data_IF_133784845658
#
_entry.id   IF_133784845658
#
_cell.length_a   1.000
_cell.length_b   1.000
_cell.length_c   1.000
_cell.angle_alpha   90.00
_cell.angle_beta   90.00
_cell.angle_gamma   90.00
#
_symmetry.space_group_name_H-M   'P 1'
#
loop_
_entity.id
_entity.type
_entity.pdbx_description
1 polymer ?
#
# COMPACT_ATOMS: atom_id res chain seq x y z
N UNK A 1 17.55 10.02 1.17
CA UNK A 1 16.48 9.87 1.31
C UNK A 1 16.18 10.49 1.10
N UNK A 2 14.77 11.42 0.51
CA UNK A 2 13.86 12.40 0.19
C UNK A 2 12.92 12.43 1.17
N UNK A 3 12.44 13.58 1.79
CA UNK A 3 11.51 13.60 2.63
C UNK A 3 10.19 14.53 2.26
N UNK A 4 8.78 14.23 2.96
CA UNK A 4 7.79 14.87 2.08
C UNK A 4 6.64 14.91 2.99
N UNK A 5 6.09 16.23 3.09
CA UNK A 5 4.80 15.69 3.78
C UNK A 5 3.69 15.48 3.33
N UNK A 6 2.73 14.44 3.62
CA UNK A 6 1.69 14.29 2.99
C UNK A 6 1.04 15.31 3.36
N UNK A 7 0.19 15.91 2.55
CA UNK A 7 -0.54 16.81 2.21
C UNK A 7 -1.74 16.97 2.53
N UNK A 8 -2.62 17.65 3.26
CA UNK A 8 -3.74 17.59 4.40
C UNK A 8 -3.31 17.09 5.74
N UNK A 9 -1.76 16.86 6.26
CA UNK A 9 -1.45 16.12 7.49
C UNK A 9 -0.43 16.48 7.69
N UNK A 10 0.02 16.21 9.40
CA UNK A 10 1.35 16.26 9.63
C UNK A 10 2.34 15.48 10.10
N UNK A 11 1.98 14.45 8.69
CA UNK A 11 3.27 13.49 8.14
C UNK A 11 4.43 13.54 7.64
N UNK A 12 5.28 13.57 8.18
CA UNK A 12 6.33 13.52 7.11
C UNK A 12 6.84 11.63 6.72
N UNK A 13 6.76 11.77 5.58
CA UNK A 13 7.23 9.90 5.04
C UNK A 13 8.21 10.70 3.86
N UNK A 14 9.13 9.29 4.07
CA UNK A 14 10.26 8.97 2.81
C UNK A 14 9.62 8.94 2.12
N UNK A 15 9.85 9.97 0.55
CA UNK A 15 9.44 9.87 -0.69
C UNK A 15 9.39 8.25 -1.50
N UNK A 16 9.99 7.17 -0.68
CA UNK A 16 10.04 5.93 -1.09
C UNK A 16 9.68 5.34 -0.48
N UNK A 17 8.77 4.47 0.59
CA UNK A 17 7.90 3.70 1.12
C UNK A 17 8.06 2.16 0.94
N UNK A 18 8.48 1.46 1.86
CA UNK A 18 8.50 0.15 1.89
C UNK A 18 7.05 -0.54 2.00
N UNK A 19 6.72 -1.60 0.80
CA UNK A 19 5.40 -2.31 1.23
C UNK A 19 5.56 -3.40 1.67
N UNK A 20 5.14 -3.87 2.81
CA UNK A 20 5.61 -4.95 3.78
C UNK A 20 4.80 -6.36 3.30
N UNK A 21 3.82 -6.29 1.94
CA UNK A 21 2.93 -6.85 1.17
C UNK A 21 3.71 -8.15 0.85
N UNK A 22 5.06 -7.50 0.26
CA UNK A 22 6.04 -8.17 -0.14
C UNK A 22 6.81 -9.40 0.27
N UNK A 23 7.41 -9.23 1.74
CA UNK A 23 7.95 -9.84 2.74
C UNK A 23 6.54 -10.58 3.45
N UNK A 24 5.30 -10.57 3.32
CA UNK A 24 4.79 -11.11 4.80
C UNK A 24 3.20 -11.73 4.02
N UNK A 25 3.60 -11.91 2.45
CA UNK A 25 1.42 -12.74 2.17
C UNK A 25 2.40 -13.86 1.68
N UNK A 26 3.29 -14.37 0.99
CA UNK A 26 3.88 -14.93 0.30
C UNK A 26 3.35 -15.24 -1.21
N UNK A 27 2.70 -14.37 -1.61
CA UNK A 27 2.66 -13.95 -2.37
C UNK A 27 3.84 -13.32 -3.83
N UNK A 28 4.54 -13.33 -3.11
CA UNK A 28 5.63 -12.81 -4.18
C UNK A 28 6.72 -14.01 -3.95
N UNK A 29 6.83 -14.72 -3.74
CA UNK A 29 7.72 -15.99 -3.26
C UNK A 29 7.73 -16.09 -2.02
N UNK A 30 8.16 -17.33 -1.27
CA UNK A 30 8.41 -17.31 -0.04
C UNK A 30 9.89 -16.34 0.28
N UNK A 31 9.32 -15.86 1.74
CA UNK A 31 10.46 -14.80 2.25
C UNK A 31 10.43 -15.55 3.52
N UNK A 32 11.61 -16.39 4.09
CA UNK A 32 11.80 -16.64 5.61
C UNK A 32 11.50 -15.21 6.14
N UNK A 33 11.24 -15.18 7.43
CA UNK A 33 11.30 -14.38 9.01
C UNK A 33 12.76 -13.51 8.74
N UNK A 34 13.70 -13.82 9.12
CA UNK A 34 14.67 -13.43 9.16
C UNK A 34 15.27 -12.49 8.01
N UNK A 35 14.71 -13.03 7.02
CA UNK A 35 15.10 -12.31 5.14
C UNK A 35 13.85 -10.93 5.49
N UNK A 36 13.22 -11.37 5.70
CA UNK A 36 11.80 -10.24 5.92
C UNK A 36 12.52 -9.06 6.88
N UNK A 37 12.84 -9.27 7.92
CA UNK A 37 13.09 -8.38 8.95
C UNK A 37 14.59 -7.97 8.66
N UNK A 38 15.47 -8.25 7.80
CA UNK A 38 16.55 -7.76 7.77
C UNK A 38 15.98 -7.03 6.52
N UNK A 39 15.28 -7.38 5.32
CA UNK A 39 14.64 -6.31 4.79
C UNK A 39 14.61 -4.99 5.32
N UNK A 40 13.66 -5.27 6.46
CA UNK A 40 12.67 -3.99 7.04
C UNK A 40 14.02 -3.24 7.77
N UNK A 41 14.87 -3.70 8.48
CA UNK A 41 15.85 -3.05 8.72
C UNK A 41 16.87 -2.45 8.03
N UNK A 42 17.28 -3.14 6.53
CA UNK A 42 17.76 -2.40 5.18
C UNK A 42 17.17 -1.53 5.13
N UNK A 43 15.51 -1.27 4.75
CA UNK A 43 15.34 -0.36 4.34
C UNK A 43 15.04 0.85 5.61
N UNK A 44 14.96 0.77 6.31
CA UNK A 44 15.31 1.68 7.59
C UNK A 44 16.84 2.41 7.76
N UNK A 45 17.96 1.53 7.65
CA UNK A 45 19.27 1.73 7.42
C UNK A 45 19.18 2.89 6.15
N UNK A 46 18.53 2.99 4.82
CA UNK A 46 18.99 3.61 3.72
C UNK A 46 17.65 4.50 3.98
N UNK A 47 17.21 5.01 5.09
CA UNK A 47 16.41 6.09 5.70
C UNK A 47 14.99 6.14 4.83
N UNK A 48 14.37 5.10 4.78
CA UNK A 48 13.15 4.92 4.65
C UNK A 48 12.30 5.01 6.07
N UNK A 49 11.39 6.07 5.85
CA UNK A 49 10.37 6.21 7.53
C UNK A 49 9.43 5.81 7.07
N UNK A 50 8.63 5.32 5.83
CA UNK A 50 7.05 5.28 5.46
C UNK A 50 7.35 3.68 5.39
N UNK A 51 6.46 2.48 6.19
CA UNK A 51 6.20 1.95 5.98
C UNK A 51 4.92 1.00 5.68
N UNK A 52 4.26 0.42 4.55
CA UNK A 52 2.97 0.55 4.53
C UNK A 52 2.24 -1.32 4.22
N UNK A 53 1.93 -1.71 5.37
CA UNK A 53 1.14 -2.64 5.63
C UNK A 53 -0.58 -2.80 5.89
N UNK A 54 -0.97 -3.91 6.08
CA UNK A 54 -2.26 -4.04 6.02
C UNK A 54 -3.00 -5.49 7.26
N UNK A 55 -4.10 -5.63 7.60
CA UNK A 55 -4.66 -6.60 8.74
C UNK A 55 -3.95 -7.99 7.71
N UNK A 56 -4.94 -7.48 6.64
CA UNK A 56 -4.84 -9.00 5.57
C UNK A 56 -3.62 -9.68 5.35
N UNK A 57 -2.65 -8.59 5.10
CA UNK A 57 -1.40 -8.98 5.03
C UNK A 57 -1.03 -10.38 5.88
N UNK A 58 -0.74 -11.66 5.12
CA UNK A 58 -0.34 -12.45 6.19
C UNK A 58 -1.25 -12.59 7.21
N UNK A 59 -2.65 -12.49 7.01
CA UNK A 59 -3.44 -12.59 8.38
C UNK A 59 -2.98 -12.10 9.15
N UNK A 60 -2.46 -10.78 8.92
CA UNK A 60 -1.91 -10.14 10.20
C UNK A 60 -0.35 -9.93 10.46
N UNK A 61 0.58 -10.94 9.36
CA UNK A 61 1.66 -11.02 9.61
C UNK A 61 2.26 -10.41 9.59
N UNK A 62 2.07 -9.19 8.62
CA UNK A 62 2.72 -8.58 7.98
C UNK A 62 2.95 -7.21 9.11
N UNK A 63 1.97 -6.74 10.01
CA UNK A 63 1.91 -6.50 11.15
C UNK A 63 2.93 -6.47 11.87
N UNK A 64 2.96 -7.93 12.50
CA UNK A 64 3.94 -8.38 13.60
C UNK A 64 5.53 -8.35 13.25
N UNK A 65 5.10 -8.35 12.11
CA UNK A 65 7.22 -8.60 11.37
C UNK A 65 7.64 -7.10 11.80
N UNK A 66 6.74 -6.24 11.45
CA UNK A 66 7.31 -4.83 11.34
C UNK A 66 7.21 -4.39 12.74
N UNK A 67 6.77 -5.39 13.85
CA UNK A 67 6.65 -5.02 15.38
C UNK A 67 8.01 -5.67 15.76
N UNK A 68 8.33 -6.79 15.19
CA UNK A 68 9.59 -7.72 15.53
C UNK A 68 10.74 -6.72 14.56
N UNK A 69 10.82 -6.12 13.48
CA UNK A 69 11.86 -5.68 12.91
C UNK A 69 11.95 -4.26 13.54
N UNK A 70 11.28 -3.16 13.97
CA UNK A 70 11.00 -1.86 13.90
C UNK A 70 10.82 -1.29 14.80
N UNK A 71 9.81 -2.03 15.77
CA UNK A 71 9.77 -1.40 17.25
C UNK A 71 10.99 -0.15 18.25
N UNK A 72 12.15 -0.91 17.91
CA UNK A 72 12.60 0.12 18.83
C UNK A 72 12.95 1.38 17.94
N UNK A 73 12.28 1.30 16.67
CA UNK A 73 12.46 2.62 15.77
C UNK A 73 10.90 3.42 15.95
N UNK A 74 10.11 2.91 16.38
CA UNK A 74 8.70 3.53 16.35
C UNK A 74 8.61 4.98 16.20
N UNK A 75 9.39 5.42 17.14
CA UNK A 75 9.14 6.87 16.68
C UNK A 75 9.58 8.05 15.86
N UNK A 76 10.37 7.13 14.73
CA UNK A 76 11.57 7.14 13.73
C UNK A 76 10.54 7.44 12.36
N UNK A 77 10.26 6.40 12.59
CA UNK A 77 8.64 5.28 11.51
C UNK A 77 7.46 6.07 11.40
N UNK A 78 7.42 6.16 10.37
CA UNK A 78 5.30 6.13 9.91
C UNK A 78 5.06 5.19 9.47
N UNK A 79 3.77 4.44 10.19
CA UNK A 79 3.25 3.42 10.16
C UNK A 79 2.05 3.38 9.63
N UNK A 80 1.80 2.72 8.14
CA UNK A 80 0.27 2.86 7.43
C UNK A 80 0.17 1.29 7.61
N UNK A 81 -1.17 1.40 8.03
CA UNK A 81 -1.58 -0.04 7.85
C UNK A 81 -2.99 0.01 7.40
N UNK A 82 -4.06 -0.79 6.94
CA UNK A 82 -5.18 -0.91 6.30
C UNK A 82 -6.15 -1.83 7.17
N UNK A 83 -7.73 -1.59 6.98
CA UNK A 83 -8.75 -2.67 7.66
C UNK A 83 -9.73 -2.36 6.65
N UNK A 84 -10.99 -3.51 7.32
CA UNK A 84 -12.16 -3.23 6.57
C UNK A 84 -12.33 -4.88 5.93
N UNK A 85 -11.86 -6.11 5.81
CA UNK A 85 -11.77 -7.02 5.79
C UNK A 85 -12.34 -7.84 6.79
N UNK A 86 -12.93 -8.82 6.76
CA UNK A 86 -13.60 -9.53 7.77
C UNK A 86 -12.31 -10.83 7.84
N UNK A 87 -11.40 -10.65 8.78
CA UNK A 87 -10.48 -11.94 9.04
C UNK A 87 -10.63 -13.13 9.58
N UNK A 88 -12.06 -13.23 10.44
CA UNK A 88 -12.74 -13.45 10.93
C UNK A 88 -13.74 -14.89 9.95
N UNK A 89 -13.71 -14.43 8.98
CA UNK A 89 -14.48 -15.31 7.47
C UNK A 89 -13.88 -16.26 7.06
N UNK A 90 -14.17 -16.95 6.74
CA UNK A 90 -13.13 -18.30 5.79
C UNK A 90 -12.91 -17.27 4.32
N UNK A 91 -11.63 -17.90 4.04
CA UNK A 91 -11.20 -17.28 3.06
C UNK A 91 -11.05 -18.40 1.90
N UNK A 92 -11.75 -18.31 0.65
CA UNK A 92 -12.05 -19.16 -0.50
C UNK A 92 -11.15 -18.81 -1.42
N UNK A 93 -9.60 -19.56 -1.51
CA UNK A 93 -8.64 -19.36 -2.23
C UNK A 93 -8.02 -18.26 -2.48
N UNK A 94 -8.16 -17.58 -3.61
CA UNK A 94 -7.99 -16.04 -3.54
C UNK A 94 -8.76 -15.22 -3.84
N UNK A 95 -9.87 -15.04 -3.79
CA UNK A 95 -11.11 -14.50 -3.53
C UNK A 95 -10.97 -13.69 -2.45
N UNK A 96 -11.07 -12.15 -2.68
CA UNK A 96 -11.33 -11.22 -1.56
C UNK A 96 -12.32 -11.64 -0.62
N UNK A 97 -12.01 -11.75 0.86
CA UNK A 97 -12.99 -11.83 2.21
C UNK A 97 -14.14 -10.94 1.92
N UNK A 98 -15.17 -10.92 2.65
CA UNK A 98 -16.20 -10.04 2.68
C UNK A 98 -15.52 -8.69 3.49
N UNK A 99 -16.21 -7.79 3.53
CA UNK A 99 -15.74 -6.12 4.16
C UNK A 99 -17.28 -6.05 5.13
N UNK A 100 -16.40 -5.46 6.40
CA UNK A 100 -17.08 -4.91 7.23
C UNK A 100 -16.79 -3.70 7.74
N UNK A 101 -17.76 -2.60 7.72
CA UNK A 101 -17.69 -1.47 8.22
C UNK A 101 -17.86 -0.75 9.24
N UNK A 102 -18.69 -1.58 9.87
CA UNK A 102 -19.79 -0.91 10.67
C UNK A 102 -19.05 -0.33 12.02
N UNK A 103 -19.15 0.36 12.88
CA UNK A 103 -18.39 1.21 14.09
C UNK A 103 -17.56 0.42 14.59
N UNK A 104 -18.17 -0.72 15.43
CA UNK A 104 -17.48 -1.83 16.45
C UNK A 104 -16.62 -2.79 15.76
N UNK A 105 -16.68 -3.29 14.64
CA UNK A 105 -15.99 -4.02 13.77
C UNK A 105 -14.82 -2.70 13.16
N UNK A 106 -14.69 -1.29 12.98
CA UNK A 106 -13.80 -0.76 12.64
C UNK A 106 -12.78 -0.35 14.26
N UNK A 107 -13.50 -0.36 14.97
CA UNK A 107 -12.93 0.58 16.35
C UNK A 107 -12.27 -1.46 16.49
N UNK A 108 -12.70 -2.82 16.68
CA UNK A 108 -11.77 -3.65 17.23
C UNK A 108 -10.89 -3.83 16.12
N UNK A 109 -11.06 -3.99 14.66
CA UNK A 109 -9.60 -4.06 13.37
C UNK A 109 -8.71 -3.54 13.78
N UNK A 110 -9.15 -1.94 14.26
CA UNK A 110 -7.73 -1.21 14.96
C UNK A 110 -7.21 -1.69 16.37
N UNK A 111 -7.43 -1.76 17.38
CA UNK A 111 -6.98 -2.66 18.67
C UNK A 111 -6.38 -3.77 17.72
N UNK A 112 -7.22 -4.19 17.32
CA UNK A 112 -6.34 -5.80 16.98
C UNK A 112 -4.61 -5.42 15.77
N UNK A 113 -4.99 -4.40 14.66
CA UNK A 113 -3.44 -3.75 14.91
C UNK A 113 -2.76 -3.15 15.24
N UNK A 114 -3.13 -2.22 16.14
CA UNK A 114 -2.44 -2.26 17.44
C UNK A 114 -1.67 -3.21 18.11
N UNK A 115 -2.42 -3.93 18.63
CA UNK A 115 -1.75 -4.83 19.35
C UNK A 115 -0.80 -5.87 18.39
N UNK A 116 -1.13 -6.64 17.19
CA UNK A 116 -0.13 -6.72 16.42
C UNK A 116 1.22 -6.20 16.17
N UNK A 117 1.07 -4.40 16.05
CA UNK A 117 1.75 -4.00 15.86
C UNK A 117 3.02 -3.07 16.70
N UNK A 118 2.77 -3.92 18.17
CA UNK A 118 3.13 -3.88 19.83
C UNK A 118 3.14 -2.15 19.77
N UNK A 119 2.12 -1.34 19.82
CA UNK A 119 2.12 0.05 19.41
C UNK A 119 1.06 1.13 19.95
N UNK A 120 0.74 2.25 20.49
CA UNK A 120 -0.23 2.50 20.92
C UNK A 120 -0.85 3.52 20.01
N UNK A 121 -0.53 4.09 19.06
CA UNK A 121 -1.16 4.36 17.97
C UNK A 121 -0.71 3.93 16.26
N UNK A 122 -1.60 4.31 15.37
CA UNK A 122 -0.70 4.08 13.70
C UNK A 122 -1.38 5.11 13.42
N UNK A 123 0.07 5.73 12.37
CA UNK A 123 0.63 7.23 11.94
C UNK A 123 -0.85 7.32 10.38
N UNK A 124 -0.77 6.23 9.59
CA UNK A 124 -1.51 6.12 8.70
C UNK A 124 -2.63 5.14 8.59
N UNK A 125 -4.36 5.46 9.20
CA UNK A 125 -4.90 3.75 9.26
C UNK A 125 -5.90 4.03 7.39
N UNK A 126 -5.66 3.39 7.36
CA UNK A 126 -6.96 3.77 5.92
C UNK A 126 -7.71 2.38 5.51
N UNK A 127 -8.88 2.75 5.08
CA UNK A 127 -10.09 1.74 4.18
C UNK A 127 -9.72 0.90 2.99
N UNK A 128 -9.55 -0.26 3.57
CA UNK A 128 -8.95 -1.01 2.19
C UNK A 128 -9.90 -1.42 0.77
N UNK A 129 -9.68 -0.65 0.11
CA UNK A 129 -10.76 -0.91 -1.04
C UNK A 129 -12.16 -0.45 -0.85
N UNK A 130 -12.35 -0.02 -0.18
CA UNK A 130 -13.84 0.79 0.17
C UNK A 130 -14.43 1.19 -1.34
N UNK A 131 -15.79 0.83 -0.78
CA UNK A 131 -16.85 0.94 -2.11
C UNK A 131 -17.66 2.82 -1.96
N UNK A 132 -17.43 2.87 -3.12
CA UNK A 132 -18.29 4.47 -2.69
C UNK A 132 -19.52 4.43 -1.98
N UNK A 133 -20.74 3.51 -1.67
CA UNK A 133 -21.33 3.58 -0.76
C UNK A 133 -20.83 3.60 0.79
N UNK A 134 -19.57 3.23 0.69
CA UNK A 134 -18.91 3.05 2.01
C UNK A 134 -18.25 4.48 2.10
N UNK A 135 -17.27 4.85 1.51
CA UNK A 135 -16.65 6.23 1.35
C UNK A 135 -17.97 7.40 1.48
N UNK A 136 -19.52 7.05 1.40
CA UNK A 136 -20.41 8.20 1.29
C UNK A 136 -20.68 8.05 3.05
N UNK A 137 -20.54 6.93 3.59
CA UNK A 137 -21.08 6.72 4.93
C UNK A 137 -20.41 7.84 5.82
N UNK A 138 -21.26 8.67 6.57
CA UNK A 138 -20.83 9.39 7.61
C UNK A 138 -20.34 8.78 8.80
N UNK A 139 -20.73 7.86 8.86
CA UNK A 139 -20.69 6.69 10.32
C UNK A 139 -19.15 5.96 10.06
N UNK A 140 -18.51 5.85 8.76
CA UNK A 140 -17.30 5.47 9.15
C UNK A 140 -16.14 6.51 9.49
N UNK A 141 -16.42 7.70 9.30
CA UNK A 141 -15.74 8.48 9.08
C UNK A 141 -16.06 9.16 10.11
N UNK A 142 -17.27 9.37 11.27
CA UNK A 142 -17.28 9.41 12.42
C UNK A 142 -16.93 8.93 13.61
N UNK A 143 -16.41 7.00 12.95
CA UNK A 143 -16.04 6.83 13.50
C UNK A 143 -14.09 6.90 13.27
N UNK A 144 -13.64 7.14 12.18
CA UNK A 144 -12.51 7.03 12.35
C UNK A 144 -11.89 8.22 12.97
N UNK A 145 -12.61 9.44 13.17
CA UNK A 145 -12.80 10.85 14.29
C UNK A 145 -12.44 10.23 15.28
N UNK A 146 -13.02 9.52 16.07
CA UNK A 146 -13.11 9.08 17.23
C UNK A 146 -12.14 8.34 17.48
N UNK A 147 -11.53 7.72 16.75
CA UNK A 147 -9.71 7.02 17.00
C UNK A 147 -8.58 8.06 17.00
N UNK A 148 -9.13 9.20 16.34
CA UNK A 148 -7.73 10.16 15.96
C UNK A 148 -8.28 11.06 17.45
N UNK A 149 -9.41 11.09 17.83
CA UNK A 149 -9.54 12.03 18.97
C UNK A 149 -9.18 10.83 20.27
N UNK A 150 -8.74 9.72 19.91
CA UNK A 150 -8.47 8.53 21.41
C UNK A 150 -7.41 8.69 20.85
N UNK A 151 -6.22 9.16 20.06
CA UNK A 151 -5.13 9.19 19.63
C UNK A 151 -4.55 7.51 19.52
N UNK A 152 -5.80 6.89 18.88
CA UNK A 152 -5.19 5.39 17.93
C UNK A 152 -4.53 5.44 17.04
N UNK A 153 -5.06 6.41 16.39
CA UNK A 153 -4.45 7.31 14.60
C UNK A 153 -4.22 8.05 14.80
N UNK A 154 -2.92 8.50 14.14
CA UNK A 154 -2.97 9.92 13.76
C UNK A 154 -3.55 10.52 12.55
N UNK A 155 -3.71 9.83 11.58
CA UNK A 155 -4.41 9.96 10.51
C UNK A 155 -5.35 8.77 9.60
N UNK A 156 -6.03 9.14 8.54
CA UNK A 156 -6.95 8.07 7.98
C UNK A 156 -7.06 8.42 6.64
N UNK A 157 -7.55 7.35 5.80
CA UNK A 157 -7.52 7.70 4.51
C UNK A 157 -8.10 6.44 3.91
N UNK A 158 -8.03 6.68 2.27
CA UNK A 158 -8.90 5.60 1.72
C UNK A 158 -7.81 4.80 0.70
N UNK A 159 -7.52 3.38 0.83
CA UNK A 159 -6.46 2.97 -0.52
C UNK A 159 -7.90 2.65 -1.44
N UNK A 160 -7.33 2.68 -2.50
CA UNK A 160 -8.48 2.83 -3.34
C UNK A 160 -8.14 2.05 -4.69
N UNK A 161 -9.25 0.86 -4.95
CA UNK A 161 -8.83 -0.27 -5.91
C UNK A 161 -9.40 -1.59 -5.03
N UNK A 162 -8.85 -2.98 -5.86
CA UNK A 162 -7.93 -3.70 -5.30
C UNK A 162 -7.25 -3.26 -6.92
N UNK A 163 -7.89 -2.94 -8.22
CA UNK A 163 -7.27 -2.65 -9.57
C UNK A 163 -7.24 -0.90 -9.51
N UNK A 164 -6.98 -0.81 -10.91
CA UNK A 164 -7.32 0.91 -11.67
C UNK A 164 -8.56 1.09 -12.01
N UNK A 165 -8.49 1.89 -12.41
CA UNK A 165 -10.58 2.42 -12.94
C UNK A 165 -11.25 2.75 -11.80
N UNK A 166 -11.20 2.65 -10.54
CA UNK A 166 -12.19 2.87 -9.22
C UNK A 166 -12.23 4.84 -8.91
N UNK A 167 -12.60 5.22 -10.40
CA UNK A 167 -12.95 6.66 -10.61
C UNK A 167 -13.61 7.55 -9.35
N UNK A 168 -14.76 7.03 -9.03
CA UNK A 168 -15.97 7.79 -8.45
C UNK A 168 -14.99 7.71 -7.00
N UNK A 169 -14.89 6.25 -6.29
CA UNK A 169 -14.08 6.55 -5.31
C UNK A 169 -12.89 7.08 -5.26
N UNK A 170 -11.67 7.11 -6.00
CA UNK A 170 -10.84 7.86 -5.54
C UNK A 170 -11.34 9.55 -5.88
N UNK A 171 -11.96 10.42 -6.99
CA UNK A 171 -12.52 11.41 -6.59
C UNK A 171 -13.56 11.72 -5.73
N UNK A 172 -14.23 11.13 -5.03
CA UNK A 172 -14.65 11.57 -3.85
C UNK A 172 -14.24 11.47 -2.36
N UNK A 173 -12.87 10.35 -2.43
CA UNK A 173 -12.89 10.12 -1.52
C UNK A 173 -11.57 11.99 -1.18
N UNK A 174 -10.84 12.41 -2.38
CA UNK A 174 -10.09 13.44 -2.58
C UNK A 174 -10.85 14.61 -2.27
N UNK A 175 -12.53 14.41 -2.91
CA UNK A 175 -12.89 16.18 -2.94
C UNK A 175 -14.18 16.29 -2.41
N UNK A 176 -14.33 15.20 -1.57
CA UNK A 176 -15.77 15.25 -0.86
C UNK A 176 -15.31 14.70 0.94
N UNK A 177 -14.13 13.85 0.97
CA UNK A 177 -13.72 13.91 1.89
C UNK A 177 -12.47 14.37 2.46
N UNK A 178 -12.00 14.82 1.56
CA UNK A 178 -10.53 16.00 2.13
C UNK A 178 -9.36 15.04 2.77
N UNK A 179 -9.57 13.67 2.44
CA UNK A 179 -8.55 12.32 3.06
C UNK A 179 -7.88 12.11 2.01
N UNK A 180 -6.21 11.29 2.29
CA UNK A 180 -5.46 11.33 1.28
C UNK A 180 -5.59 9.97 1.16
N UNK A 181 -5.48 9.53 -0.28
CA UNK A 181 -6.04 8.56 -1.11
C UNK A 181 -4.31 7.72 -1.20
N UNK A 182 -4.24 6.57 -1.14
CA UNK A 182 -3.51 5.37 -1.94
C UNK A 182 -4.33 4.74 -3.18
N UNK A 183 -3.47 4.93 -4.11
CA UNK A 183 -3.55 4.74 -5.46
C UNK A 183 -2.87 3.63 -6.27
N UNK A 184 -3.20 3.09 -7.16
CA UNK A 184 -2.28 2.37 -7.91
C UNK A 184 -1.80 3.62 -8.89
N UNK A 185 0.04 3.82 -9.14
CA UNK A 185 0.16 4.55 -10.15
C UNK A 185 1.88 4.23 -10.43
N UNK A 186 2.22 4.16 -11.61
CA UNK A 186 3.28 3.85 -12.18
C UNK A 186 3.16 4.17 -13.54
N UNK A 187 4.69 4.26 -14.06
CA UNK A 187 4.94 4.93 -15.38
C UNK A 187 4.05 4.08 -16.75
N UNK A 188 3.34 2.63 -16.56
CA UNK A 188 2.57 1.82 -17.32
C UNK A 188 1.27 2.74 -16.98
N UNK A 189 0.48 2.64 -15.78
CA UNK A 189 -0.74 2.46 -14.89
C UNK A 189 -1.11 4.00 -14.88
N UNK A 190 -1.16 4.87 -15.52
CA UNK A 190 -1.38 6.31 -15.19
C UNK A 190 -2.41 7.32 -15.28
N UNK A 191 -3.80 6.63 -15.75
CA UNK A 191 -5.00 6.56 -15.60
C UNK A 191 -5.62 5.34 -14.83
N UNK A 192 -6.62 5.70 -14.31
CA UNK A 192 -7.26 7.19 -13.23
C UNK A 192 -6.13 8.22 -12.60
N UNK A 193 -4.63 7.48 -12.37
CA UNK A 193 -3.85 8.32 -11.09
C UNK A 193 -3.65 9.98 -11.44
N UNK A 194 -3.26 9.83 -12.62
CA UNK A 194 -3.10 11.20 -13.04
C UNK A 194 -4.32 12.39 -12.90
N UNK A 195 -5.21 12.01 -13.43
CA UNK A 195 -6.61 12.76 -12.84
C UNK A 195 -6.92 12.74 -10.95
N UNK A 196 -6.37 11.67 -10.26
CA UNK A 196 -6.69 11.92 -9.25
C UNK A 196 -5.77 13.21 -8.09
N UNK A 197 -4.26 13.08 -9.03
CA UNK A 197 -2.91 13.77 -8.89
C UNK A 197 -3.49 15.17 -8.61
N UNK A 198 -4.23 15.36 -9.84
CA UNK A 198 -4.76 17.00 -10.42
C UNK A 198 -5.64 17.46 -9.45
N UNK A 199 -6.47 16.56 -9.02
CA UNK A 199 -7.88 16.64 -8.03
C UNK A 199 -7.39 17.15 -6.68
N UNK A 200 -6.35 15.87 -6.32
CA UNK A 200 -5.76 16.31 -4.94
C UNK A 200 -4.56 17.44 -4.83
N UNK A 201 -4.19 17.76 -5.83
CA UNK A 201 -3.02 19.14 -5.93
C UNK A 201 -4.62 20.25 -5.46
N UNK A 202 -5.29 20.38 -6.25
CA UNK A 202 -6.73 21.49 -6.24
C UNK A 202 -7.19 21.48 -4.62
N UNK A 203 -7.10 20.11 -4.21
CA UNK A 203 -7.79 19.88 -3.23
C UNK A 203 -6.67 20.10 -1.96
N UNK A 204 -5.87 20.08 -1.99
CA UNK A 204 -4.51 20.59 -1.23
C UNK A 204 -4.56 18.87 -0.38
N UNK A 205 -4.80 18.24 -0.85
CA UNK A 205 -5.15 16.43 -0.08
C UNK A 205 -3.56 15.42 -0.73
N UNK A 206 -3.10 14.47 -0.23
CA UNK A 206 -1.76 14.01 -0.37
C UNK A 206 -2.32 12.75 -1.09
N UNK A 207 -1.42 12.09 -2.01
CA UNK A 207 -1.63 10.95 -2.46
C UNK A 207 -0.72 9.85 -2.48
N UNK A 208 -0.38 8.87 -1.95
CA UNK A 208 0.34 7.58 -1.81
C UNK A 208 0.01 7.14 -3.19
N UNK A 209 1.23 6.55 -3.57
CA UNK A 209 1.29 6.03 -4.72
C UNK A 209 1.62 4.09 -4.16
N UNK A 210 0.92 2.81 -4.78
CA UNK A 210 1.05 1.80 -4.94
C UNK A 210 1.62 0.99 -6.15
N UNK A 211 2.31 -0.11 -6.06
CA UNK A 211 2.85 -0.95 -7.32
C UNK A 211 3.55 0.15 -8.57
N UNK A 212 4.70 1.05 -7.87
CA UNK A 212 5.43 1.72 -8.75
C UNK A 212 6.49 0.92 -9.65
N UNK A 213 6.69 -0.38 -9.46
CA UNK A 213 7.28 -1.63 -10.16
C UNK A 213 6.29 -2.36 -10.96
N UNK A 214 5.20 -1.61 -11.38
CA UNK A 214 4.83 -2.45 -12.07
C UNK A 214 4.67 -4.13 -12.08
N UNK A 215 4.49 -4.55 -10.90
CA UNK A 215 4.88 -5.85 -10.67
C UNK A 215 6.24 -6.55 -10.97
N UNK A 216 6.96 -5.55 -10.96
CA UNK A 216 9.11 -6.08 -11.31
C UNK A 216 8.90 -5.55 -12.74
N UNK A 217 8.43 -5.09 -13.30
CA UNK A 217 8.19 -4.85 -14.71
C UNK A 217 9.37 -3.92 -14.88
N UNK A 218 9.47 -2.82 -13.66
CA UNK A 218 10.06 -1.66 -13.84
C UNK A 218 11.58 -1.58 -12.67
N UNK A 219 11.69 -3.10 -12.55
CA UNK A 219 12.95 -2.99 -11.09
C UNK A 219 13.81 -3.92 -12.07
N UNK A 220 13.52 -3.80 -13.27
CA UNK A 220 14.83 -4.32 -14.31
C UNK A 220 15.16 -5.77 -14.67
N UNK A 221 14.21 -6.72 -13.61
CA UNK A 221 14.34 -8.30 -13.08
C UNK A 221 14.10 -9.02 -14.24
N UNK A 222 13.23 -8.52 -15.16
CA UNK A 222 12.85 -9.08 -16.25
C UNK A 222 13.26 -8.58 -18.10
N UNK A 223 13.97 -9.63 -18.55
CA UNK A 223 14.53 -9.25 -19.49
C UNK A 223 13.92 -10.28 -20.45
N UNK A 224 14.01 -10.43 -22.45
CA UNK A 224 13.43 -11.13 -23.19
C UNK A 224 14.39 -12.16 -23.50
N UNK A 225 15.36 -12.01 -22.82
CA UNK A 225 16.48 -13.78 -22.25
C UNK A 225 16.47 -14.48 -21.18
N UNK A 226 15.75 -13.72 -20.04
CA UNK A 226 15.35 -14.53 -18.71
C UNK A 226 14.38 -15.00 -19.04
N UNK A 227 14.70 -16.49 -18.94
CA UNK A 227 13.30 -17.77 -18.30
C UNK A 227 12.95 -17.20 -17.39
N UNK A 228 11.27 -17.00 -17.56
CA UNK A 228 10.61 -17.08 -16.02
C UNK A 228 9.73 -17.89 -15.33
N UNK A 229 10.39 -18.77 -14.63
CA UNK A 229 9.66 -19.20 -13.76
C UNK A 229 9.22 -18.92 -12.82
N UNK A 230 7.27 -18.56 -12.36
CA UNK A 230 7.37 -18.50 -10.63
C UNK A 230 6.85 -19.33 -9.90
N UNK A 231 7.60 -19.22 -8.62
CA UNK A 231 7.03 -20.20 -7.72
C UNK A 231 5.27 -20.04 -7.56
N UNK A 232 4.33 -21.38 -7.41
CA UNK A 232 3.10 -21.78 -7.08
C UNK A 232 2.53 -20.90 -6.82
N UNK A 233 2.94 -20.42 -5.55
CA UNK A 233 2.34 -19.51 -4.57
C UNK A 233 2.40 -18.20 -4.87
N UNK A 234 3.55 -17.71 -6.12
CA UNK A 234 3.49 -16.60 -6.46
C UNK A 234 2.67 -16.12 -7.11
N UNK A 235 1.95 -14.65 -7.13
CA UNK A 235 0.65 -14.26 -7.71
C UNK A 235 0.71 -14.13 -9.48
N UNK A 236 1.89 -13.42 -9.59
CA UNK A 236 2.19 -13.63 -11.14
C UNK A 236 1.86 -14.76 -11.57
N UNK A 237 1.64 -16.03 -11.09
CA UNK A 237 1.31 -17.20 -11.80
C UNK A 237 -0.31 -16.67 -12.58
N UNK A 238 -1.24 -16.06 -11.71
CA UNK A 238 -2.30 -16.18 -12.55
C UNK A 238 -2.69 -14.72 -13.56
N UNK A 239 -1.08 -14.16 -13.86
CA UNK A 239 -1.11 -13.01 -14.95
C UNK A 239 -1.45 -14.21 -16.11
N UNK A 240 -2.06 -13.61 -17.23
CA UNK A 240 -1.97 -13.40 -18.57
C UNK A 240 -0.54 -13.83 -19.09
N UNK A 241 -0.22 -15.32 -19.80
CA UNK A 241 0.59 -15.76 -20.90
C UNK A 241 1.25 -14.10 -21.18
N UNK A 242 0.57 -13.33 -21.77
CA UNK A 242 1.22 -12.09 -22.64
C UNK A 242 1.45 -11.06 -21.94
N UNK A 243 1.06 -11.27 -20.38
CA UNK A 243 1.13 -10.34 -19.72
C UNK A 243 2.82 -9.62 -19.79
N UNK A 244 3.90 -10.50 -19.66
CA UNK A 244 4.87 -10.53 -19.81
C UNK A 244 5.57 -9.73 -21.27
N UNK A 245 5.03 -10.48 -21.77
CA UNK A 245 5.45 -10.10 -23.46
C UNK A 245 4.86 -8.79 -23.52
N UNK A 246 4.03 -8.39 -23.41
CA UNK A 246 3.11 -6.96 -23.59
C UNK A 246 4.22 -6.09 -22.61
N UNK A 247 4.36 -6.25 -21.56
CA UNK A 247 5.53 -5.60 -20.75
C UNK A 247 6.21 -5.10 -21.13
N UNK A 248 7.30 -6.08 -21.37
CA UNK A 248 8.81 -6.11 -22.08
C UNK A 248 8.78 -5.05 -23.04
N UNK A 249 7.28 -5.01 -24.15
CA UNK A 249 7.18 -4.34 -25.52
C UNK A 249 7.14 -2.73 -24.79
N UNK A 250 6.58 -2.65 -23.94
CA UNK A 250 5.86 -1.15 -23.23
C UNK A 250 7.21 -0.78 -22.71
N UNK A 251 7.86 -1.51 -21.84
CA UNK A 251 9.54 -1.20 -21.38
C UNK A 251 10.80 -0.73 -22.40
N UNK A 252 10.17 -1.62 -23.72
CA UNK A 252 11.15 -1.16 -25.04
C UNK A 252 10.70 0.48 -25.51
N UNK A 253 8.94 0.76 -25.28
CA UNK A 253 9.04 2.13 -26.01
C UNK A 253 9.26 2.97 -25.13
N UNK A 254 9.73 2.92 -23.47
CA UNK A 254 10.18 3.75 -22.75
C UNK A 254 11.70 3.60 -22.16
N UNK A 255 12.28 3.15 -23.08
CA UNK A 255 13.81 2.68 -22.55
C UNK A 255 14.66 4.28 -23.07
N UNK A 256 14.15 5.08 -23.86
CA UNK A 256 14.41 6.56 -23.88
C UNK A 256 14.97 7.09 -22.64
N UNK A 257 13.87 6.64 -20.90
CA UNK A 257 14.09 7.34 -20.29
C UNK A 257 15.53 6.60 -19.38
N UNK A 258 15.80 5.67 -19.66
CA UNK A 258 16.87 5.03 -19.29
C UNK A 258 18.24 5.34 -19.32
N UNK A 259 18.88 5.55 -20.99
CA UNK A 259 19.90 5.59 -21.63
C UNK A 259 20.52 7.12 -21.20
N UNK A 260 19.91 8.01 -20.72
CA UNK A 260 20.24 9.17 -20.60
C UNK A 260 20.60 9.22 -18.82
N UNK A 261 19.95 8.26 -17.77
CA UNK A 261 20.79 8.24 -16.80
C UNK A 261 22.25 7.17 -16.18
N UNK A 262 23.20 7.68 -14.66
CA UNK A 262 23.98 6.38 -14.94
C UNK A 262 23.38 5.73 -13.56
N UNK A 263 21.22 6.01 -13.57
CA UNK A 263 20.89 4.87 -12.79
C UNK A 263 20.14 3.63 -13.21
N UNK A 264 19.75 2.60 -12.41
CA UNK A 264 19.08 1.53 -13.19
C UNK A 264 17.58 1.85 -13.22
N UNK A 265 16.76 0.79 -14.10
CA UNK A 265 15.50 1.00 -14.08
C UNK A 265 14.44 1.43 -13.42
N UNK A 266 15.09 0.48 -11.84
CA UNK A 266 14.43 0.74 -10.73
C UNK A 266 14.68 2.10 -10.11
N UNK A 267 15.58 2.86 -10.36
CA UNK A 267 16.15 4.35 -10.41
C UNK A 267 15.73 5.85 -10.62
#
# INVERSE_FOLDING_TARGET
>A
MKYRTLAGTDLELSTIGFGVWSVSTGWWGPVDKEAGEALLNRAFDLGVTFFDTADTYGEGYGEEIMKDALSSHRQQIVIGSKFGYDLDAPREGHKERPQKWDPEFVVEACNRSLKRLGTDYIDFYQAHNARLSTIESDDLFDTLDGLVKAGKIRTYGIAVGPDIGWVEEGEFTIQKRHVPAQIIYNVFEQEPGRRFIEVATEEGVGVVSRVPHASGLLDGTYTRDTPIEFDASDHRTYRKKQWLEKGLNKLDEIQFLFESSDGTVAQ
#
